data_IF_465118023441
#
_entry.id   IF_465118023441
#
_cell.length_a   1.000
_cell.length_b   1.000
_cell.length_c   1.000
_cell.angle_alpha   90.00
_cell.angle_beta   90.00
_cell.angle_gamma   90.00
#
_symmetry.space_group_name_H-M   'P 1'
#
loop_
_entity.id
_entity.type
_entity.pdbx_description
1 polymer ?
#
# COMPACT_ATOMS: atom_id res chain seq x y z
N UNK A 1 8.96 -22.08 -10.15
CA UNK A 1 8.90 -22.39 -11.44
C UNK A 1 7.86 -21.15 -12.15
N UNK A 2 6.88 -21.06 -11.52
CA UNK A 2 5.93 -20.28 -12.41
C UNK A 2 6.54 -18.54 -11.40
N UNK A 3 6.75 -18.17 -10.34
CA UNK A 3 6.94 -16.97 -9.88
C UNK A 3 8.89 -16.85 -9.95
N UNK A 4 9.62 -17.55 -10.43
CA UNK A 4 10.76 -17.29 -11.07
C UNK A 4 11.66 -18.23 -12.25
N UNK A 5 9.71 -17.86 -13.17
CA UNK A 5 10.49 -18.65 -14.34
C UNK A 5 9.36 -17.51 -15.69
N UNK A 6 8.59 -19.04 -15.86
CA UNK A 6 7.38 -18.94 -16.87
C UNK A 6 6.05 -17.31 -16.66
N UNK A 7 6.53 -17.26 -15.63
CA UNK A 7 5.31 -15.88 -15.36
C UNK A 7 5.99 -15.21 -14.43
N UNK A 8 7.30 -14.93 -14.48
CA UNK A 8 8.18 -13.37 -14.00
C UNK A 8 8.40 -12.55 -14.93
N UNK A 9 8.28 -11.22 -14.34
CA UNK A 9 8.81 -10.47 -15.02
C UNK A 9 10.22 -9.91 -15.24
N UNK A 10 11.27 -11.10 -15.51
CA UNK A 10 12.89 -11.20 -15.24
C UNK A 10 13.23 -10.14 -16.13
N UNK A 11 14.48 -9.01 -15.63
CA UNK A 11 15.06 -8.15 -16.82
C UNK A 11 15.03 -8.62 -18.24
N UNK A 12 15.21 -7.97 -19.42
CA UNK A 12 15.97 -8.76 -20.38
C UNK A 12 15.05 -9.17 -21.16
N UNK A 13 14.06 -10.29 -20.76
CA UNK A 13 13.50 -10.88 -21.17
C UNK A 13 11.90 -10.26 -21.57
N UNK A 14 11.44 -11.09 -22.51
CA UNK A 14 10.24 -10.66 -23.56
C UNK A 14 9.31 -11.71 -22.48
N UNK A 15 7.96 -11.33 -22.17
CA UNK A 15 6.84 -11.64 -21.25
C UNK A 15 6.02 -11.60 -21.57
N UNK A 16 4.66 -12.54 -21.39
CA UNK A 16 3.77 -12.22 -21.85
C UNK A 16 3.50 -11.91 -20.26
N UNK A 17 1.87 -10.48 -20.33
CA UNK A 17 1.48 -9.70 -19.36
C UNK A 17 0.15 -8.92 -19.64
N UNK A 18 -0.14 -9.12 -18.62
CA UNK A 18 -1.46 -7.78 -18.43
C UNK A 18 -0.96 -6.68 -18.05
N UNK A 19 -1.31 -5.28 -19.27
CA UNK A 19 -0.85 -4.16 -19.13
C UNK A 19 -1.85 -3.60 -19.03
N UNK A 20 -2.13 -2.64 -17.56
CA UNK A 20 -3.38 -1.85 -17.16
C UNK A 20 -2.81 -0.42 -17.33
N UNK A 21 -3.76 0.28 -18.09
CA UNK A 21 -3.94 1.72 -18.83
C UNK A 21 -4.86 2.80 -17.71
N UNK A 22 -4.49 3.30 -16.55
CA UNK A 22 -5.33 3.49 -15.67
C UNK A 22 -5.49 5.45 -15.79
N UNK A 23 -6.09 6.26 -16.35
CA UNK A 23 -6.27 7.68 -15.97
C UNK A 23 -6.87 7.76 -14.94
N UNK A 24 -6.02 9.08 -14.51
CA UNK A 24 -6.57 10.04 -13.35
C UNK A 24 -6.18 10.96 -13.55
N UNK A 25 -7.80 11.49 -12.46
CA UNK A 25 -7.77 13.33 -13.42
C UNK A 25 -7.07 14.02 -11.89
N UNK A 26 -6.78 15.33 -11.57
CA UNK A 26 -6.11 15.97 -11.44
C UNK A 26 -5.90 15.61 -9.32
N UNK A 27 -7.18 15.15 -8.79
CA UNK A 27 -7.20 14.85 -7.57
C UNK A 27 -6.57 13.20 -7.04
N UNK A 28 -6.39 12.29 -8.33
CA UNK A 28 -6.19 10.95 -7.99
C UNK A 28 -6.93 9.97 -8.31
N UNK A 29 -8.19 10.52 -8.74
CA UNK A 29 -9.76 9.47 -9.08
C UNK A 29 -9.42 9.09 -10.18
N UNK A 30 -10.17 8.16 -10.29
CA UNK A 30 -10.09 7.03 -11.92
C UNK A 30 -11.10 7.62 -12.83
N UNK A 31 -10.10 8.01 -13.90
CA UNK A 31 -11.35 8.92 -14.96
C UNK A 31 -11.73 7.65 -16.19
N UNK A 32 -10.76 6.64 -16.64
CA UNK A 32 -10.98 5.46 -17.55
C UNK A 32 -9.64 4.27 -16.67
N UNK A 33 -9.83 3.05 -17.06
CA UNK A 33 -9.37 1.82 -17.02
C UNK A 33 -9.23 0.64 -17.92
N UNK A 34 -7.94 0.55 -18.70
CA UNK A 34 -8.19 -0.14 -20.02
C UNK A 34 -7.19 -1.34 -19.79
N UNK A 35 -7.39 -2.87 -19.73
CA UNK A 35 -6.24 -4.09 -19.79
C UNK A 35 -6.47 -5.02 -20.82
N UNK A 36 -5.20 -4.79 -21.10
CA UNK A 36 -4.83 -5.81 -23.06
C UNK A 36 -4.13 -7.07 -22.29
N UNK A 37 -3.77 -8.02 -23.12
CA UNK A 37 -2.61 -8.93 -23.39
C UNK A 37 -1.63 -8.26 -24.22
N UNK A 38 0.00 -8.01 -23.86
CA UNK A 38 1.06 -7.64 -24.20
C UNK A 38 2.02 -8.54 -24.20
N UNK A 39 3.11 -8.52 -24.89
CA UNK A 39 4.24 -8.94 -24.71
C UNK A 39 4.92 -8.00 -23.92
N UNK A 40 5.82 -8.21 -23.26
CA UNK A 40 6.69 -6.68 -22.34
C UNK A 40 7.93 -7.03 -22.26
N UNK A 41 8.72 -6.41 -21.64
CA UNK A 41 10.26 -6.79 -21.60
C UNK A 41 10.59 -5.51 -20.25
N UNK A 42 10.59 -5.99 -18.99
CA UNK A 42 11.59 -5.24 -17.80
C UNK A 42 12.73 -5.01 -18.60
N UNK A 43 13.05 -3.79 -18.43
CA UNK A 43 14.53 -3.11 -18.54
C UNK A 43 15.28 -3.38 -16.98
N UNK A 44 14.41 -3.02 -16.09
CA UNK A 44 15.36 -2.20 -15.19
C UNK A 44 14.41 -3.63 -13.87
N UNK A 45 14.76 -3.98 -12.85
CA UNK A 45 14.92 -4.64 -11.32
C UNK A 45 14.75 -3.08 -10.94
N UNK A 46 13.86 -2.66 -9.74
CA UNK A 46 14.13 -1.59 -8.88
C UNK A 46 13.72 -2.53 -7.36
N UNK A 47 14.37 -1.90 -6.44
CA UNK A 47 13.99 -2.41 -4.87
C UNK A 47 13.79 -0.99 -3.95
N UNK A 48 12.94 -1.21 -3.05
CA UNK A 48 12.81 0.15 -2.24
C UNK A 48 13.92 0.87 -1.67
N UNK A 49 14.70 -0.05 -1.33
CA UNK A 49 15.73 0.66 -0.51
C UNK A 49 16.95 1.97 -1.44
N UNK A 50 16.95 0.97 -2.87
CA UNK A 50 17.76 1.66 -4.18
C UNK A 50 16.86 2.75 -4.36
N UNK A 51 15.75 3.01 -4.68
CA UNK A 51 15.19 3.64 -5.18
C UNK A 51 14.22 5.41 -4.45
N UNK A 52 14.50 4.75 -2.78
CA UNK A 52 14.01 6.08 -1.91
C UNK A 52 15.18 7.16 -2.33
N UNK A 53 16.44 6.97 -2.22
CA UNK A 53 17.26 8.56 -2.77
C UNK A 53 17.03 8.85 -4.03
N UNK A 54 16.75 8.13 -4.53
CA UNK A 54 16.93 8.29 -6.17
C UNK A 54 15.29 9.38 -6.20
N UNK A 55 14.37 9.26 -5.65
CA UNK A 55 13.16 9.62 -5.93
C UNK A 55 13.45 10.95 -5.20
N UNK A 56 13.88 11.36 -4.03
CA UNK A 56 14.25 12.76 -3.80
C UNK A 56 15.50 13.63 -4.49
N UNK A 57 15.68 13.33 -5.83
CA UNK A 57 15.97 13.69 -6.62
C UNK A 57 15.91 13.48 -8.08
N UNK A 58 15.04 12.68 -8.49
CA UNK A 58 14.09 12.60 -9.14
C UNK A 58 13.54 14.06 -10.08
N UNK A 59 13.79 13.99 -11.73
CA UNK A 59 13.36 14.97 -12.44
C UNK A 59 11.70 14.83 -12.37
N UNK A 60 11.05 16.37 -12.46
CA UNK A 60 9.52 16.54 -12.52
C UNK A 60 8.96 15.86 -13.65
N UNK A 61 8.01 15.10 -13.37
CA UNK A 61 7.80 14.32 -14.59
C UNK A 61 8.25 13.09 -14.55
N UNK A 62 9.31 12.67 -13.97
CA UNK A 62 9.85 11.51 -14.58
C UNK A 62 9.24 10.15 -13.43
N UNK A 63 9.63 8.78 -14.23
CA UNK A 63 8.34 7.83 -13.40
C UNK A 63 8.45 7.57 -11.61
N UNK A 64 9.66 7.94 -11.42
CA UNK A 64 9.97 8.03 -9.85
C UNK A 64 9.25 8.90 -9.07
N UNK A 65 9.16 10.23 -9.82
CA UNK A 65 8.58 11.18 -8.97
C UNK A 65 7.24 11.40 -9.62
N UNK A 66 6.50 10.87 -10.77
CA UNK A 66 4.75 10.77 -10.58
C UNK A 66 4.83 9.55 -9.99
N UNK A 67 5.81 8.56 -9.63
CA UNK A 67 5.32 7.35 -8.40
C UNK A 67 4.88 7.61 -7.04
N UNK A 68 5.23 9.06 -6.52
CA UNK A 68 5.51 9.87 -5.16
C UNK A 68 4.17 10.47 -5.27
N UNK A 69 3.90 11.35 -6.64
CA UNK A 69 2.64 12.02 -7.02
C UNK A 69 1.69 11.49 -6.72
N UNK A 70 1.12 10.47 -7.66
CA UNK A 70 0.17 9.47 -7.25
C UNK A 70 0.00 8.83 -6.17
N UNK A 71 1.05 8.38 -5.82
CA UNK A 71 1.10 7.31 -4.20
C UNK A 71 0.20 8.53 -3.32
N UNK A 72 0.71 9.51 -3.25
CA UNK A 72 0.42 10.70 -2.81
C UNK A 72 -0.77 10.82 -2.35
N UNK A 73 -1.56 11.25 -3.64
CA UNK A 73 -3.03 11.67 -4.43
C UNK A 73 -4.06 10.02 -4.15
N UNK A 74 -3.15 9.28 -4.51
CA UNK A 74 -4.08 7.91 -3.92
C UNK A 74 -4.34 7.43 -2.31
N UNK A 75 -3.46 8.19 -1.38
CA UNK A 75 -3.13 7.98 0.04
C UNK A 75 -4.86 9.12 0.45
N UNK A 76 -4.30 10.05 -0.32
CA UNK A 76 -5.15 11.27 0.41
C UNK A 76 -7.10 10.62 -0.34
N UNK A 77 -6.95 10.00 -1.00
CA UNK A 77 -8.08 9.37 -1.92
C UNK A 77 -8.56 8.44 -0.32
N UNK A 78 -7.66 7.40 -0.34
CA UNK A 78 -8.08 6.41 0.64
C UNK A 78 -8.30 6.96 2.06
N UNK A 79 -7.95 8.42 2.43
CA UNK A 79 -8.49 8.51 3.58
C UNK A 79 -9.66 8.88 3.36
N UNK A 80 -9.99 9.93 2.43
CA UNK A 80 -11.14 10.48 1.93
C UNK A 80 -12.46 9.69 1.98
N UNK A 81 -12.22 8.21 1.54
CA UNK A 81 -13.29 6.97 1.54
C UNK A 81 -13.26 6.34 3.23
N UNK A 82 -12.45 6.75 4.15
CA UNK A 82 -12.32 5.76 5.45
C UNK A 82 -11.56 4.67 5.16
N UNK A 83 -10.50 4.99 4.51
CA UNK A 83 -9.94 3.55 4.36
C UNK A 83 -8.74 3.77 5.49
N UNK A 84 -8.28 2.32 6.22
CA UNK A 84 -7.64 2.58 7.26
C UNK A 84 -6.20 1.12 6.41
N UNK A 85 -5.14 2.09 6.21
CA UNK A 85 -3.88 1.25 6.51
C UNK A 85 -2.86 1.19 7.27
N UNK A 86 -3.08 0.35 8.27
CA UNK A 86 -2.09 0.25 9.62
C UNK A 86 -0.57 0.08 9.34
N UNK A 87 0.38 1.32 9.14
CA UNK A 87 1.67 0.92 9.20
C UNK A 87 2.40 0.09 10.63
N UNK A 88 2.25 -1.35 9.96
CA UNK A 88 3.12 -2.61 10.58
C UNK A 88 4.47 -2.32 10.85
N UNK A 89 5.16 -2.24 11.24
CA UNK A 89 6.90 -2.54 11.10
C UNK A 89 7.18 -3.87 10.95
N UNK A 90 7.92 -4.15 9.91
CA UNK A 90 8.46 -5.78 9.55
C UNK A 90 8.93 -6.41 10.71
N UNK A 91 8.79 -7.47 11.03
CA UNK A 91 9.91 -8.05 11.64
C UNK A 91 11.14 -8.80 10.79
N UNK A 92 12.20 -8.67 10.74
CA UNK A 92 13.29 -8.93 9.59
C UNK A 92 14.42 -9.96 10.72
N UNK A 93 14.37 -11.10 10.59
CA UNK A 93 15.84 -11.83 11.22
C UNK A 93 16.96 -11.41 10.12
N UNK A 94 18.02 -10.44 10.98
CA UNK A 94 19.03 -10.57 10.42
C UNK A 94 19.81 -11.67 10.88
N UNK A 95 20.95 -12.09 9.88
CA UNK A 95 21.71 -13.01 10.60
C UNK A 95 23.37 -13.34 9.75
N UNK A 96 24.01 -12.55 10.98
CA UNK A 96 25.88 -12.00 11.14
C UNK A 96 26.41 -13.18 11.23
N UNK A 97 27.21 -13.93 10.69
CA UNK A 97 27.70 -15.15 10.87
C UNK A 97 26.93 -16.59 11.93
N UNK A 98 27.09 -16.64 12.75
CA UNK A 98 26.36 -17.32 14.01
C UNK A 98 25.21 -16.89 14.20
N UNK A 99 25.34 -15.41 14.34
CA UNK A 99 24.50 -14.67 15.13
C UNK A 99 23.26 -13.69 14.74
N UNK A 100 21.94 -14.50 15.11
CA UNK A 100 20.72 -13.74 14.56
C UNK A 100 20.16 -13.06 15.88
N UNK A 101 19.28 -11.87 14.50
CA UNK A 101 19.00 -10.55 15.40
C UNK A 101 17.94 -10.83 14.92
N UNK A 102 16.70 -10.14 15.85
CA UNK A 102 15.40 -10.08 15.24
C UNK A 102 15.64 -7.93 15.26
N UNK A 103 14.96 -7.80 14.15
CA UNK A 103 14.98 -6.22 13.44
C UNK A 103 13.51 -5.76 13.11
N UNK A 104 13.22 -4.44 13.68
CA UNK A 104 11.97 -3.76 13.19
C UNK A 104 12.33 -2.76 12.43
N UNK A 105 12.03 -3.31 10.69
CA UNK A 105 12.22 -2.36 9.81
C UNK A 105 10.89 -1.86 9.75
N UNK A 106 10.68 -0.54 10.00
CA UNK A 106 9.60 0.75 9.11
C UNK A 106 9.63 0.61 7.68
N UNK A 107 8.37 0.65 7.09
CA UNK A 107 8.39 0.73 6.11
C UNK A 107 8.74 2.61 5.41
N UNK A 108 9.41 2.25 4.42
CA UNK A 108 9.74 3.14 3.26
C UNK A 108 8.28 3.77 2.74
N UNK A 109 8.68 4.83 2.71
CA UNK A 109 7.59 5.79 2.04
C UNK A 109 7.27 5.35 0.87
N UNK A 110 8.15 5.32 -0.36
CA UNK A 110 8.20 4.58 -1.79
C UNK A 110 7.21 3.35 -1.34
N UNK A 111 7.28 2.32 -0.35
CA UNK A 111 6.56 1.21 -0.05
C UNK A 111 4.89 1.08 -0.44
N UNK A 112 5.03 2.35 0.39
CA UNK A 112 3.50 3.08 0.99
C UNK A 112 2.72 3.44 -0.78
N UNK A 113 3.26 4.53 -1.57
CA UNK A 113 3.19 4.77 -2.54
C UNK A 113 2.76 3.80 -3.78
N UNK A 114 4.01 2.62 -3.72
CA UNK A 114 3.54 1.70 -4.72
C UNK A 114 2.89 0.57 -3.73
N UNK A 115 2.15 0.75 -3.34
CA UNK A 115 0.90 -0.37 -2.29
C UNK A 115 -0.16 0.35 -2.97
N UNK A 116 -0.32 1.83 -3.19
CA UNK A 116 -1.55 2.08 -3.69
C UNK A 116 -1.58 2.57 -5.27
N UNK A 117 -0.40 1.83 -5.63
CA UNK A 117 -0.73 1.37 -7.43
C UNK A 117 -0.98 0.10 -7.64
N UNK A 118 -0.70 -1.24 -6.88
CA UNK A 118 -0.99 -2.04 -6.56
C UNK A 118 -2.63 -2.18 -5.96
N UNK A 119 -3.45 -0.95 -5.31
CA UNK A 119 -4.41 -0.81 -4.98
C UNK A 119 -5.41 -0.17 -5.50
N UNK A 120 -4.84 0.52 -7.09
CA UNK A 120 -5.68 0.84 -7.72
C UNK A 120 -5.67 0.22 -8.83
N UNK A 121 -4.97 -0.75 -9.41
CA UNK A 121 -5.48 -1.86 -10.19
C UNK A 121 -6.31 -2.91 -9.63
N UNK A 122 -6.29 -3.13 -8.35
CA UNK A 122 -7.34 -3.76 -7.87
C UNK A 122 -8.63 -3.63 -7.90
N UNK A 123 -8.72 -1.80 -7.73
CA UNK A 123 -10.03 -1.23 -7.95
C UNK A 123 -10.42 -0.93 -9.85
N UNK A 124 -9.56 -1.10 -10.28
CA UNK A 124 -9.76 -0.82 -11.71
C UNK A 124 -10.40 -2.41 -11.92
N UNK A 125 -9.62 -3.32 -11.35
CA UNK A 125 -10.03 -4.58 -11.94
C UNK A 125 -12.04 -4.91 -11.23
N UNK A 126 -11.82 -4.66 -9.93
CA UNK A 126 -13.40 -4.69 -9.01
C UNK A 126 -14.47 -4.13 -10.00
N UNK A 127 -13.98 -2.89 -10.82
CA UNK A 127 -15.10 -2.32 -11.17
C UNK A 127 -15.10 -3.13 -12.34
N UNK A 128 -14.79 -3.26 -13.25
CA UNK A 128 -14.81 -3.84 -14.53
C UNK A 128 -15.70 -5.35 -14.02
N UNK A 129 -15.34 -5.90 -13.92
CA UNK A 129 -15.93 -6.83 -12.60
C UNK A 129 -17.51 -7.24 -12.57
N UNK A 130 -17.48 -5.85 -11.35
CA UNK A 130 -19.10 -4.93 -11.11
C UNK A 130 -19.74 -4.74 -12.24
N UNK A 131 -18.97 -4.23 -13.14
CA UNK A 131 -19.90 -3.57 -14.22
C UNK A 131 -19.88 -4.58 -15.74
N UNK A 132 -19.43 -5.58 -15.61
CA UNK A 132 -19.27 -7.07 -16.47
C UNK A 132 -20.22 -7.87 -15.82
N UNK A 133 -20.80 -7.88 -14.56
CA UNK A 133 -21.68 -8.67 -13.77
C UNK A 133 -20.93 -10.03 -14.19
N UNK A 134 -19.89 -10.02 -13.99
CA UNK A 134 -18.47 -11.87 -13.95
C UNK A 134 -17.91 -11.76 -12.47
N UNK A 135 -17.09 -12.31 -12.33
CA UNK A 135 -15.63 -12.51 -11.20
C UNK A 135 -15.94 -12.78 -9.65
N UNK A 136 -14.95 -12.19 -8.82
CA UNK A 136 -14.89 -12.44 -7.44
C UNK A 136 -14.66 -11.35 -6.66
N UNK A 137 -15.21 -10.66 -6.22
CA UNK A 137 -15.13 -9.77 -4.93
C UNK A 137 -14.40 -9.65 -3.45
N UNK A 138 -13.37 -9.38 -3.52
CA UNK A 138 -12.99 -9.88 -2.23
C UNK A 138 -12.97 -8.38 -1.11
N UNK A 139 -14.02 -8.47 -0.36
CA UNK A 139 -14.33 -7.02 0.59
C UNK A 139 -13.96 -7.62 1.74
N UNK A 140 -14.08 -6.49 2.76
CA UNK A 140 -13.63 -6.26 4.32
C UNK A 140 -15.01 -5.45 4.52
N UNK A 141 -15.49 -6.23 5.72
CA UNK A 141 -17.18 -5.23 6.11
C UNK A 141 -15.99 -4.48 7.38
N UNK A 142 -17.22 -3.50 7.55
CA UNK A 142 -16.56 -2.31 8.25
C UNK A 142 -16.38 -3.39 10.05
N UNK A 143 -15.67 -2.52 10.54
CA UNK A 143 -15.71 -3.25 11.99
C UNK A 143 -16.57 -3.57 12.85
N UNK A 144 -16.97 -4.97 13.34
CA UNK A 144 -18.02 -4.94 14.74
C UNK A 144 -18.64 -3.81 15.64
N UNK A 145 -19.49 -3.59 15.79
CA UNK A 145 -19.28 -2.62 16.90
C UNK A 145 -18.87 -2.69 18.20
N UNK A 146 -18.56 -4.21 18.80
CA UNK A 146 -18.22 -5.03 19.43
C UNK A 146 -16.42 -4.85 19.94
N UNK A 147 -16.06 -4.77 18.36
CA UNK A 147 -14.42 -4.48 18.13
C UNK A 147 -14.19 -3.39 18.79
N UNK A 148 -14.80 -2.30 17.72
CA UNK A 148 -14.47 -0.99 18.41
C UNK A 148 -14.40 -0.44 19.69
N UNK A 149 -15.69 -1.31 20.33
CA UNK A 149 -15.66 -1.08 21.75
C UNK A 149 -14.57 -1.73 22.89
N UNK A 150 -13.95 -2.57 22.53
CA UNK A 150 -12.81 -3.32 22.94
C UNK A 150 -11.68 -2.51 22.74
N UNK A 151 -11.54 -1.67 21.50
CA UNK A 151 -9.90 -1.38 20.79
C UNK A 151 -10.10 0.40 21.60
N UNK A 152 -11.61 0.82 22.35
CA UNK A 152 -11.94 1.76 23.10
C UNK A 152 -11.44 1.94 24.50
N UNK A 153 -11.96 0.50 24.97
CA UNK A 153 -10.93 0.20 26.52
C UNK A 153 -9.30 -0.25 26.18
N UNK A 154 -9.15 -0.79 25.57
CA UNK A 154 -7.48 -1.23 25.00
C UNK A 154 -6.83 0.28 25.13
N UNK A 155 -7.57 1.28 24.31
CA UNK A 155 -6.43 2.74 24.62
C UNK A 155 -6.66 3.56 25.70
N UNK A 156 -7.81 3.06 26.23
CA UNK A 156 -7.80 3.69 27.27
C UNK A 156 -6.97 2.97 28.71
N UNK A 157 -6.85 1.73 28.44
CA UNK A 157 -5.91 1.02 29.28
C UNK A 157 -4.40 1.38 29.31
N UNK A 158 -3.81 1.86 27.82
CA UNK A 158 -2.83 1.91 27.52
C UNK A 158 -2.33 3.89 27.88
N UNK A 159 -3.48 4.29 28.07
CA UNK A 159 -3.11 6.12 28.10
C UNK A 159 -3.63 6.61 27.06
N UNK A 160 -3.82 5.90 25.81
CA UNK A 160 -4.32 6.77 24.51
C UNK A 160 -5.35 7.16 24.41
N UNK A 161 -5.29 8.75 24.32
CA UNK A 161 -6.62 9.65 24.13
C UNK A 161 -7.03 8.67 22.75
N UNK A 162 -9.00 8.28 23.06
CA UNK A 162 -9.12 8.47 21.69
C UNK A 162 -10.47 9.53 22.10
N UNK A 163 -10.75 10.70 21.26
CA UNK A 163 -12.03 11.19 22.08
C UNK A 163 -13.51 10.71 21.45
N UNK A 164 -14.51 10.72 21.61
CA UNK A 164 -16.12 10.01 21.38
C UNK A 164 -16.34 10.16 20.09
N UNK A 165 -16.09 11.76 19.71
CA UNK A 165 -16.35 12.27 18.12
C UNK A 165 -15.68 11.70 17.32
N UNK A 166 -14.46 11.20 17.67
CA UNK A 166 -13.05 10.54 16.36
C UNK A 166 -13.94 9.17 16.35
N UNK A 167 -13.61 9.29 14.40
CA UNK A 167 -13.99 8.13 13.99
C UNK A 167 -12.60 6.85 14.37
N UNK A 168 -13.20 5.85 14.03
CA UNK A 168 -11.92 4.91 14.13
C UNK A 168 -11.13 4.81 12.72
N UNK A 169 -11.32 4.87 11.69
CA UNK A 169 -9.66 5.55 10.46
C UNK A 169 -9.55 6.40 11.27
N UNK A 170 -9.70 7.88 11.54
CA UNK A 170 -9.31 8.92 12.31
C UNK A 170 -8.30 8.77 13.17
N UNK A 171 -8.57 7.90 14.42
CA UNK A 171 -8.13 7.24 15.33
C UNK A 171 -6.84 6.42 15.06
N UNK A 172 -7.26 5.42 14.01
CA UNK A 172 -5.77 4.37 13.48
C UNK A 172 -5.04 5.54 12.78
N UNK A 173 -5.10 6.60 12.04
CA UNK A 173 -4.36 7.96 11.37
C UNK A 173 -3.96 8.74 12.10
N UNK A 174 -4.36 8.83 13.75
CA UNK A 174 -3.39 9.95 14.54
C UNK A 174 -2.72 10.02 15.24
N UNK A 175 -2.40 8.15 15.44
CA UNK A 175 -1.06 8.03 16.59
C UNK A 175 0.40 8.31 15.67
N UNK A 176 1.06 8.89 16.10
CA UNK A 176 2.22 9.59 15.12
C UNK A 176 3.31 8.20 16.13
N UNK A 177 3.70 7.18 15.21
CA UNK A 177 4.56 5.94 15.75
C UNK A 177 6.06 6.27 16.22
N UNK A 178 5.84 7.73 15.84
CA UNK A 178 7.65 8.23 16.39
C UNK A 178 7.38 8.68 18.05
N UNK A 179 6.19 8.42 19.01
CA UNK A 179 5.96 9.00 20.25
C UNK A 179 5.54 7.95 20.46
N UNK A 180 6.98 7.51 21.82
CA UNK A 180 6.87 6.57 22.95
C UNK A 180 6.13 6.65 23.08
N UNK A 181 4.85 6.81 23.73
CA UNK A 181 3.92 6.54 24.21
C UNK A 181 2.69 5.89 23.18
N UNK A 182 3.09 5.47 22.11
CA UNK A 182 2.27 5.08 20.92
C UNK A 182 2.88 3.56 20.67
N UNK A 183 2.56 2.52 21.76
CA UNK A 183 2.91 0.97 21.81
C UNK A 183 2.19 0.93 20.37
N UNK A 184 2.89 -0.11 19.20
CA UNK A 184 2.48 -0.70 18.65
C UNK A 184 1.34 -1.35 19.02
N UNK A 185 -0.21 -1.34 18.89
CA UNK A 185 -1.17 -1.82 18.51
C UNK A 185 -1.49 -3.05 17.99
N UNK A 186 -0.49 -4.09 18.07
CA UNK A 186 -0.89 -5.15 17.67
C UNK A 186 -1.63 -6.13 18.46
N UNK A 187 -2.62 -6.19 17.98
CA UNK A 187 -3.93 -7.30 18.67
C UNK A 187 -4.01 -7.97 17.72
#
# INVERSE_FOLDING_TARGET
VLSEGAASLLPDQVRPAFVWTISLDPIGAVTSARVERALVRSRQRLDYAGVTPEIEHAPEGSTLALLQTIGELRIAQEAARGGVSLPMPAQEVDVEGDTWRLEFREMLPVENWNAQISLLTGFAAASMMVYGRIGVLRTLPPPAPEAVTRLHRTARALGIAWPAEQTYPDFIRSPDPAKPSHPPMAV
#
